data_IF_418121284100
#
_entry.id   IF_418121284100
#
_cell.length_a   1.000
_cell.length_b   1.000
_cell.length_c   1.000
_cell.angle_alpha   90.00
_cell.angle_beta   90.00
_cell.angle_gamma   90.00
#
_symmetry.space_group_name_H-M   'P 1'
#
loop_
_entity.id
_entity.type
_entity.pdbx_description
1 polymer ?
#
# COMPACT_ATOMS: atom_id res chain seq x y z
N UNK A 1 6.18 -17.74 -0.02
CA UNK A 1 6.53 -16.70 -0.94
C UNK A 1 6.03 -15.65 0.16
N UNK A 2 6.87 -14.16 0.04
CA UNK A 2 6.22 -12.96 0.84
C UNK A 2 6.17 -11.82 -0.03
N UNK A 3 5.26 -11.39 -0.67
CA UNK A 3 4.79 -10.61 -1.17
C UNK A 3 4.20 -9.25 -0.77
N UNK A 4 4.78 -7.77 -1.24
CA UNK A 4 4.58 -6.75 -0.94
C UNK A 4 3.37 -5.87 -1.93
N UNK A 5 2.03 -5.62 -2.04
CA UNK A 5 1.67 -5.57 -3.04
C UNK A 5 1.54 -3.54 -2.10
N UNK A 6 1.45 -3.21 -3.52
CA UNK A 6 1.91 -1.66 -3.33
C UNK A 6 0.40 -0.72 -3.66
N UNK A 7 -0.35 0.15 -3.31
CA UNK A 7 -0.98 0.85 -4.27
C UNK A 7 -0.94 2.45 -3.35
N UNK A 8 -1.40 3.23 -4.66
CA UNK A 8 -1.85 4.72 -3.93
C UNK A 8 -2.97 5.03 -2.99
N UNK A 9 -4.26 3.94 -3.24
CA UNK A 9 -5.20 3.63 -2.26
C UNK A 9 -5.48 2.57 -2.47
N UNK A 10 -5.29 2.23 -0.93
CA UNK A 10 -5.84 0.57 -1.27
C UNK A 10 -7.39 0.39 -1.04
N UNK A 11 -8.13 -0.53 -1.90
CA UNK A 11 -9.24 -0.84 -1.78
C UNK A 11 -10.54 0.48 -2.24
N UNK A 12 -10.27 1.21 -2.69
CA UNK A 12 -11.37 1.83 -3.44
C UNK A 12 -12.52 0.57 -4.13
N UNK A 13 -13.45 1.25 -4.14
CA UNK A 13 -14.67 0.57 -5.12
C UNK A 13 -13.90 -0.29 -6.59
N UNK A 14 -13.36 0.50 -7.36
CA UNK A 14 -12.71 0.25 -8.32
C UNK A 14 -11.26 -1.03 -8.20
N UNK A 15 -11.01 -1.45 -6.99
CA UNK A 15 -10.14 -2.35 -6.90
C UNK A 15 -11.20 -3.18 -6.31
N UNK A 16 -12.22 -3.76 -6.24
CA UNK A 16 -12.85 -4.61 -5.99
C UNK A 16 -12.36 -5.84 -6.38
N UNK A 17 -11.50 -6.26 -6.91
CA UNK A 17 -11.61 -7.13 -7.77
C UNK A 17 -10.10 -8.38 -7.11
N UNK A 18 -9.25 -6.74 -6.72
CA UNK A 18 -7.96 -7.52 -5.89
C UNK A 18 -8.72 -8.27 -4.60
N UNK A 19 -9.39 -7.73 -3.92
CA UNK A 19 -10.12 -8.73 -3.04
C UNK A 19 -10.60 -10.10 -3.02
N UNK A 20 -10.65 -10.55 -4.37
CA UNK A 20 -10.74 -11.48 -4.67
C UNK A 20 -9.58 -12.42 -4.69
N UNK A 21 -8.73 -11.83 -5.96
CA UNK A 21 -7.59 -12.20 -6.06
C UNK A 21 -6.40 -13.32 -5.27
N UNK A 22 -5.93 -12.02 -4.15
CA UNK A 22 -5.72 -11.79 -3.17
C UNK A 22 -5.11 -13.20 -2.26
N UNK A 23 -6.63 -13.77 -1.83
CA UNK A 23 -6.48 -14.90 -1.61
C UNK A 23 -6.84 -16.63 -2.26
N UNK A 24 -6.32 -15.67 -3.33
CA UNK A 24 -6.73 -16.99 -4.07
C UNK A 24 -5.12 -17.49 -4.81
N UNK A 25 -4.17 -16.76 -4.09
CA UNK A 25 -2.69 -16.45 -4.61
C UNK A 25 -2.31 -17.64 -3.56
N UNK A 26 -2.29 -19.41 -3.84
CA UNK A 26 -1.86 -20.12 -3.07
C UNK A 26 0.02 -20.06 -2.24
N UNK A 27 0.06 -19.94 -1.69
CA UNK A 27 1.63 -20.62 -0.94
C UNK A 27 2.14 -18.52 -1.35
N UNK A 28 1.47 -17.83 -0.80
CA UNK A 28 1.63 -16.49 -0.53
C UNK A 28 1.38 -15.75 0.37
N UNK A 29 2.49 -15.28 1.29
CA UNK A 29 2.32 -14.80 2.52
C UNK A 29 2.31 -12.79 1.78
N UNK A 30 0.74 -12.71 1.89
CA UNK A 30 0.27 -11.12 1.30
C UNK A 30 0.56 -10.05 2.54
N UNK A 31 1.54 -8.97 2.29
CA UNK A 31 1.02 -7.42 2.85
C UNK A 31 0.81 -6.77 2.16
N UNK A 32 0.07 -5.29 2.38
CA UNK A 32 -0.22 -4.09 1.79
C UNK A 32 0.46 -3.31 2.11
N UNK A 33 0.89 -2.52 1.59
CA UNK A 33 1.05 -0.44 1.51
C UNK A 33 0.61 0.05 0.59
N UNK A 34 0.01 0.83 1.53
CA UNK A 34 -0.29 2.07 0.71
C UNK A 34 -0.50 3.41 1.72
N UNK A 35 -0.06 4.55 1.14
CA UNK A 35 -0.40 5.92 2.25
C UNK A 35 -1.69 6.15 2.58
N UNK A 36 -2.72 5.76 2.13
CA UNK A 36 -4.35 5.79 2.05
C UNK A 36 -4.78 4.52 2.37
N UNK A 37 -5.44 3.89 2.99
CA UNK A 37 -5.93 2.39 3.38
C UNK A 37 -7.86 3.10 4.14
N UNK A 38 -8.14 2.14 2.81
CA UNK A 38 -9.82 2.26 3.34
C UNK A 38 -10.15 1.07 4.23
N UNK A 39 -11.47 0.97 5.29
CA UNK A 39 -11.18 -0.40 6.29
C UNK A 39 -12.95 -0.50 5.25
N UNK A 40 -13.35 -0.67 4.70
CA UNK A 40 -14.51 -1.32 3.96
C UNK A 40 -14.87 -2.77 3.81
N UNK A 41 -15.64 -3.18 3.51
CA UNK A 41 -15.68 -4.39 3.48
C UNK A 41 -15.03 -5.43 2.41
N UNK A 42 -14.37 -5.14 1.96
CA UNK A 42 -12.85 -5.59 1.47
C UNK A 42 -11.84 -5.76 2.00
N UNK A 43 -11.52 -5.39 3.56
CA UNK A 43 -10.26 -5.04 3.94
C UNK A 43 -10.35 -6.51 4.67
N UNK A 44 -9.29 -7.69 4.50
CA UNK A 44 -8.79 -8.49 5.07
C UNK A 44 -7.67 -8.51 6.17
N UNK A 45 -8.59 -8.35 7.32
CA UNK A 45 -7.41 -8.51 8.21
C UNK A 45 -6.54 -9.46 8.47
N UNK A 46 -6.37 -10.50 8.11
CA UNK A 46 -5.49 -11.86 7.98
C UNK A 46 -4.19 -10.92 7.28
N UNK A 47 -4.07 -10.00 6.44
CA UNK A 47 -2.74 -9.49 5.79
C UNK A 47 -2.05 -8.58 6.71
N UNK A 48 -1.04 -8.94 6.35
CA UNK A 48 0.22 -7.89 7.44
C UNK A 48 0.08 -6.03 6.43
N UNK A 49 -0.38 -5.57 7.34
CA UNK A 49 -0.95 -4.02 6.51
C UNK A 49 0.01 -2.63 7.40
N UNK A 50 0.89 -2.40 6.00
CA UNK A 50 1.73 -0.91 6.64
C UNK A 50 1.12 0.22 6.64
N UNK A 51 0.22 0.80 7.84
CA UNK A 51 -0.64 2.15 7.45
C UNK A 51 0.42 3.30 7.71
N UNK A 52 0.23 4.20 7.13
CA UNK A 52 1.19 5.01 6.97
C UNK A 52 1.04 6.04 8.29
N UNK A 53 1.78 6.69 8.76
CA UNK A 53 1.20 7.35 10.26
C UNK A 53 0.58 7.93 9.74
N UNK A 54 0.58 9.12 8.82
CA UNK A 54 0.51 10.29 8.47
C UNK A 54 -1.49 10.00 8.50
N UNK A 55 -1.44 9.35 7.87
CA UNK A 55 -2.95 9.03 7.60
C UNK A 55 -3.53 8.59 8.71
N UNK A 56 -2.99 7.88 10.03
CA UNK A 56 -3.83 7.49 10.88
C UNK A 56 -3.92 8.90 11.79
N UNK A 57 -3.10 10.23 11.90
CA UNK A 57 -3.49 11.01 12.01
C UNK A 57 -4.23 11.64 11.09
N UNK A 58 -4.47 12.05 9.91
CA UNK A 58 -5.40 13.11 9.46
C UNK A 58 -6.59 12.24 9.40
N UNK A 59 -7.37 10.98 9.66
CA UNK A 59 -8.12 10.53 9.19
C UNK A 59 -7.98 8.72 9.60
N UNK A 60 -8.25 8.67 10.82
CA UNK A 60 -8.41 7.21 11.51
C UNK A 60 -9.33 6.23 10.66
N UNK A 61 -9.12 5.47 10.19
CA UNK A 61 -9.97 4.24 9.82
C UNK A 61 -11.38 4.67 9.17
N UNK A 62 -11.04 5.47 7.82
CA UNK A 62 -11.97 5.69 6.55
C UNK A 62 -12.29 4.57 5.90
N UNK A 63 -13.85 4.85 6.32
CA UNK A 63 -14.57 3.48 5.79
C UNK A 63 -15.30 3.12 4.27
N UNK A 64 -15.06 4.71 3.74
CA UNK A 64 -14.72 4.68 2.14
C UNK A 64 -13.72 5.85 1.51
N UNK A 65 -13.65 5.43 0.28
CA UNK A 65 -12.84 6.08 -0.70
C UNK A 65 -13.35 7.79 -0.60
N UNK A 66 -14.68 7.89 -0.32
CA UNK A 66 -15.47 9.24 -0.21
C UNK A 66 -15.15 9.96 0.93
N UNK A 67 -14.37 9.03 2.05
CA UNK A 67 -14.91 9.44 3.72
C UNK A 67 -13.30 10.68 3.61
N UNK A 68 -13.15 12.05 3.36
CA UNK A 68 -12.33 13.12 3.23
C UNK A 68 -11.04 13.01 1.86
N UNK A 69 -12.11 13.35 0.90
CA UNK A 69 -11.69 12.95 -0.12
C UNK A 69 -10.76 13.76 -0.77
N UNK A 70 -10.65 15.06 -0.10
CA UNK A 70 -9.31 16.14 0.08
C UNK A 70 -8.48 15.50 0.34
N UNK A 71 -8.05 15.60 1.74
CA UNK A 71 -6.95 14.62 2.45
C UNK A 71 -6.46 13.49 1.99
N UNK A 72 -7.18 12.49 1.26
CA UNK A 72 -6.85 11.65 -0.17
C UNK A 72 -5.97 11.71 -1.01
N UNK A 73 -6.37 12.78 -1.52
CA UNK A 73 -6.08 13.22 -2.81
C UNK A 73 -4.60 14.25 -2.24
N UNK A 74 -4.68 14.78 -1.32
CA UNK A 74 -3.28 15.86 -0.84
C UNK A 74 -2.47 15.02 -0.48
N UNK A 75 -2.94 13.88 0.32
CA UNK A 75 -1.70 12.89 0.82
C UNK A 75 -1.61 11.77 -0.51
N UNK A 76 -2.01 11.29 -0.95
CA UNK A 76 -1.37 10.53 -2.04
C UNK A 76 -0.75 11.38 -3.23
N UNK A 77 -1.22 12.77 -3.56
CA UNK A 77 -0.76 13.32 -4.74
C UNK A 77 0.66 13.78 -4.04
N UNK A 78 0.63 14.34 -2.87
CA UNK A 78 2.20 14.56 -2.04
C UNK A 78 3.02 13.49 -2.09
N UNK A 79 3.15 12.45 -2.10
CA UNK A 79 4.03 11.41 -2.54
C UNK A 79 4.60 11.19 -3.76
N UNK A 80 4.40 11.87 -4.41
CA UNK A 80 5.26 12.19 -5.96
C UNK A 80 6.22 13.50 -6.09
N UNK A 81 5.97 14.12 -5.27
CA UNK A 81 7.07 15.31 -5.02
C UNK A 81 7.86 15.23 -3.57
N UNK A 82 7.16 14.78 -2.60
CA UNK A 82 7.80 13.62 -1.65
C UNK A 82 7.59 12.66 -0.90
N UNK A 83 8.64 11.64 -1.35
CA UNK A 83 7.90 10.43 -1.10
C UNK A 83 8.18 9.57 0.16
N UNK A 84 7.27 10.76 1.36
CA UNK A 84 7.57 10.37 2.50
C UNK A 84 7.24 8.84 2.83
N UNK A 85 5.76 8.26 2.48
CA UNK A 85 5.23 6.97 2.55
C UNK A 85 6.24 5.91 2.00
N UNK A 86 7.15 5.81 1.00
CA UNK A 86 7.69 5.05 0.46
C UNK A 86 9.22 4.73 1.84
N UNK A 87 9.62 6.15 1.55
CA UNK A 87 11.11 6.09 2.83
C UNK A 87 10.63 5.61 4.31
N UNK A 88 9.36 5.80 4.35
CA UNK A 88 8.88 5.18 5.60
C UNK A 88 8.83 3.94 6.01
N UNK A 89 8.40 3.52 4.52
CA UNK A 89 8.06 1.68 4.21
C UNK A 89 9.34 1.47 4.43
N UNK A 90 9.76 1.57 3.34
CA UNK A 90 11.91 1.29 3.21
C UNK A 90 12.18 0.73 4.65
N UNK A 91 12.02 1.93 5.84
CA UNK A 91 12.19 1.78 7.14
C UNK A 91 11.69 0.58 7.93
N UNK A 92 10.29 0.21 8.09
CA UNK A 92 9.76 -0.61 8.38
C UNK A 92 10.47 -2.28 7.65
N UNK A 93 10.64 -2.17 6.22
CA UNK A 93 10.93 -3.43 5.69
C UNK A 93 12.44 -3.80 5.55
N UNK A 94 13.30 -3.12 6.30
CA UNK A 94 14.99 -2.95 6.41
C UNK A 94 14.97 -4.32 7.42
N UNK A 95 13.95 -4.69 8.20
CA UNK A 95 14.13 -5.42 9.60
C UNK A 95 13.64 -7.05 8.59
N UNK A 96 12.89 -6.98 8.01
CA UNK A 96 11.87 -8.25 7.30
C UNK A 96 11.32 -7.83 6.05
N UNK A 97 12.22 -7.74 4.96
CA UNK A 97 12.06 -7.00 3.70
C UNK A 97 11.42 -8.40 2.65
N UNK A 98 10.54 -8.35 2.01
CA UNK A 98 9.09 -9.28 1.17
C UNK A 98 10.64 -9.96 0.20
N UNK A 99 10.19 -10.40 -0.56
CA UNK A 99 10.58 -11.78 -1.32
C UNK A 99 10.44 -10.63 -2.91
N UNK A 100 9.65 -10.21 -2.67
CA UNK A 100 8.87 -8.94 -4.14
C UNK A 100 8.00 -8.39 -3.81
N UNK A 101 7.70 -6.80 -4.20
CA UNK A 101 7.27 -5.73 -4.35
C UNK A 101 6.26 -6.12 -5.61
N UNK A 102 5.12 -5.89 -5.23
CA UNK A 102 3.87 -5.87 -6.69
C UNK A 102 3.41 -4.96 -6.64
N UNK A 103 3.39 -3.62 -7.51
CA UNK A 103 2.54 -2.53 -7.92
C UNK A 103 1.50 -2.56 -8.72
N UNK A 104 0.69 -2.29 -7.87
CA UNK A 104 -0.46 -2.46 -8.86
C UNK A 104 -1.21 -1.60 -10.29
N UNK A 105 -0.13 -0.83 -10.06
CA UNK A 105 -0.12 0.32 -11.32
C UNK A 105 1.11 0.75 -11.94
N UNK A 106 1.38 1.35 -12.67
CA UNK A 106 2.53 1.78 -13.54
C UNK A 106 2.94 3.02 -12.50
N UNK A 107 2.53 4.17 -11.89
CA UNK A 107 2.32 4.87 -11.55
C UNK A 107 3.19 5.00 -9.96
N UNK A 108 2.31 4.07 -9.37
CA UNK A 108 2.75 3.24 -8.15
C UNK A 108 4.42 2.61 -8.18
N UNK A 109 4.51 1.70 -9.37
CA UNK A 109 5.59 1.19 -9.71
C UNK A 109 6.82 2.29 -9.70
N UNK A 110 6.99 3.21 -10.26
CA UNK A 110 7.61 4.15 -10.60
C UNK A 110 8.32 4.56 -9.48
N UNK A 111 7.42 5.46 -8.10
CA UNK A 111 7.18 5.88 -7.27
C UNK A 111 8.16 4.79 -5.81
N UNK A 112 7.58 3.46 -5.90
CA UNK A 112 8.89 2.34 -5.31
C UNK A 112 9.77 1.62 -6.04
N UNK A 113 10.19 2.06 -7.43
CA UNK A 113 11.32 1.91 -7.76
C UNK A 113 12.76 2.06 -7.52
N UNK A 114 12.75 2.94 -6.55
CA UNK A 114 13.71 3.32 -5.83
C UNK A 114 14.32 1.98 -4.50
N UNK A 115 13.01 2.31 -3.73
CA UNK A 115 12.35 1.48 -2.19
C UNK A 115 12.97 -0.02 -2.85
N UNK A 116 12.55 -0.53 -3.65
CA UNK A 116 12.63 -1.82 -4.56
C UNK A 116 14.29 -1.97 -5.08
N UNK A 117 15.24 -1.28 -5.25
CA UNK A 117 17.05 -0.77 -5.76
C UNK A 117 17.43 -1.13 -4.62
N UNK A 118 17.10 -0.33 -3.31
CA UNK A 118 17.80 -0.32 -2.64
C UNK A 118 17.41 -1.69 -1.01
N UNK A 119 16.30 -2.07 -1.71
CA UNK A 119 15.91 -3.10 -0.73
C UNK A 119 16.82 -4.43 -1.50
N UNK A 120 17.30 -4.44 -2.34
CA UNK A 120 17.73 -5.41 -3.39
C UNK A 120 16.73 -6.89 -3.57
N UNK A 121 15.23 -6.38 -4.20
CA UNK A 121 14.15 -6.33 -4.22
C UNK A 121 13.07 -6.39 -6.01
N UNK A 122 13.16 -7.37 -6.45
CA UNK A 122 12.43 -7.64 -7.19
C UNK A 122 10.94 -6.52 -7.05
N UNK A 123 10.58 -5.63 -8.12
CA UNK A 123 9.43 -5.20 -8.61
C UNK A 123 8.44 -5.25 -9.50
#
# INVERSE_FOLDING_TARGET
>A
MRVLHLFDVYLPSTLSWVARLLPALGGVEVSIGAPWMVHNRFFNPAYRHYPFPLQRWLAPAPRTEFDFPLRQKLLTGMQRRLPLYPMWLERQLQRDPPDLLHAHFGTTACLYMDTARRLNRPL
#
